data_IF_741966208974
#
_entry.id   IF_741966208974
#
_cell.length_a   1.000
_cell.length_b   1.000
_cell.length_c   1.000
_cell.angle_alpha   90.00
_cell.angle_beta   90.00
_cell.angle_gamma   90.00
#
_symmetry.space_group_name_H-M   'P 1'
#
loop_
_entity.id
_entity.type
_entity.pdbx_description
1 polymer ?
#
# COMPACT_ATOMS: atom_id res chain seq x y z
N UNK A 1 -1.00 -24.75 -4.42
CA UNK A 1 -0.87 -23.27 -5.00
C UNK A 1 -1.14 -22.10 -4.22
N UNK A 2 -0.46 -22.73 -2.73
CA UNK A 2 -0.21 -21.74 -1.53
C UNK A 2 1.63 -21.20 -1.11
N UNK A 3 2.39 -21.46 -1.89
CA UNK A 3 3.61 -21.13 -1.43
C UNK A 3 4.05 -20.09 -2.53
N UNK A 4 3.36 -19.21 -3.70
CA UNK A 4 3.51 -18.16 -4.27
C UNK A 4 3.73 -16.90 -3.69
N UNK A 5 3.01 -17.07 -2.72
CA UNK A 5 2.16 -15.71 -2.05
C UNK A 5 3.49 -15.19 -0.88
N UNK A 6 4.33 -16.27 -0.75
CA UNK A 6 5.35 -16.11 0.46
C UNK A 6 6.69 -15.43 0.16
N UNK A 7 6.74 -14.53 -0.98
CA UNK A 7 7.75 -13.83 -1.62
C UNK A 7 7.80 -11.96 -1.52
N UNK A 8 6.54 -11.62 -1.74
CA UNK A 8 6.12 -10.19 -1.70
C UNK A 8 6.33 -9.53 -0.03
N UNK A 9 6.83 -10.35 1.04
CA UNK A 9 7.28 -9.58 2.13
C UNK A 9 8.52 -9.38 1.68
N UNK A 10 9.01 -8.63 0.68
CA UNK A 10 10.22 -7.85 0.14
C UNK A 10 10.03 -6.87 0.94
N UNK A 11 10.01 -5.70 1.25
CA UNK A 11 9.57 -4.24 1.25
C UNK A 11 9.51 -3.90 2.58
N UNK A 12 9.39 -4.75 3.64
CA UNK A 12 9.44 -4.23 5.27
C UNK A 12 11.25 -3.38 5.49
N UNK A 13 12.48 -3.81 5.31
CA UNK A 13 13.29 -3.70 5.84
C UNK A 13 13.46 -2.03 5.03
N UNK A 14 13.39 -2.17 3.66
CA UNK A 14 13.67 -1.00 3.17
C UNK A 14 12.70 0.30 3.44
N UNK A 15 11.54 -0.09 3.71
CA UNK A 15 10.93 1.30 4.02
C UNK A 15 11.26 1.85 5.89
N UNK A 16 11.48 0.20 6.13
CA UNK A 16 11.94 0.41 7.47
C UNK A 16 13.25 1.80 7.84
N UNK A 17 14.29 1.03 6.55
CA UNK A 17 15.08 2.18 6.69
C UNK A 17 14.79 4.03 6.15
N UNK A 18 14.39 4.21 5.08
CA UNK A 18 13.77 4.87 4.97
C UNK A 18 13.20 6.15 5.64
N UNK A 19 12.35 5.30 6.77
CA UNK A 19 12.06 5.92 7.65
C UNK A 19 12.80 6.79 8.94
N UNK A 20 13.85 5.39 9.34
CA UNK A 20 14.81 5.92 9.92
C UNK A 20 15.99 7.32 9.77
N UNK A 21 16.10 6.88 8.31
CA UNK A 21 17.63 7.73 7.97
C UNK A 21 16.71 9.33 7.53
N UNK A 22 15.27 9.17 7.64
CA UNK A 22 14.70 10.52 7.10
C UNK A 22 14.15 11.14 8.55
N UNK A 23 14.28 10.66 9.58
CA UNK A 23 14.23 10.90 10.56
C UNK A 23 14.55 11.99 11.13
N UNK A 24 15.63 12.44 11.27
CA UNK A 24 16.07 13.80 11.35
C UNK A 24 16.02 15.20 10.33
N UNK A 25 14.94 15.00 9.28
CA UNK A 25 14.59 15.69 8.46
C UNK A 25 13.70 16.35 9.43
N UNK A 26 13.14 17.84 9.69
CA UNK A 26 12.11 18.34 9.71
C UNK A 26 11.16 19.62 8.44
N UNK A 27 10.76 19.16 8.08
CA UNK A 27 9.38 19.64 7.00
C UNK A 27 8.19 20.05 7.45
N UNK A 28 7.66 20.84 7.02
CA UNK A 28 6.23 21.15 7.08
C UNK A 28 5.27 20.07 7.06
N UNK A 29 5.17 19.26 5.62
CA UNK A 29 4.31 18.21 5.08
C UNK A 29 5.12 16.61 6.05
N UNK A 30 6.82 17.07 6.30
CA UNK A 30 7.33 15.64 6.93
C UNK A 30 6.31 14.71 8.08
N UNK A 31 6.01 15.37 8.59
CA UNK A 31 5.68 14.37 9.86
C UNK A 31 4.46 13.29 9.22
N UNK A 32 3.21 14.23 8.13
CA UNK A 32 2.46 13.61 7.74
C UNK A 32 2.75 12.59 6.66
N UNK A 33 4.21 12.61 6.39
CA UNK A 33 4.52 11.44 4.90
C UNK A 33 5.07 10.55 5.87
N UNK A 34 5.84 10.82 6.94
CA UNK A 34 6.23 9.83 7.75
C UNK A 34 5.03 9.44 8.35
N UNK A 35 4.04 9.77 9.32
CA UNK A 35 3.04 8.82 9.74
C UNK A 35 1.95 8.17 8.78
N UNK A 36 2.06 8.27 7.48
CA UNK A 36 1.78 7.92 6.16
C UNK A 36 2.01 6.32 6.00
N UNK A 37 4.03 6.39 6.12
CA UNK A 37 4.83 5.74 5.81
C UNK A 37 4.80 4.60 6.85
N UNK A 38 4.50 4.95 8.11
CA UNK A 38 4.42 4.19 9.17
C UNK A 38 2.88 3.36 9.09
N UNK A 39 2.10 4.22 8.70
CA UNK A 39 0.84 3.72 8.29
C UNK A 39 1.16 2.36 7.13
N UNK A 40 1.33 2.46 6.45
CA UNK A 40 1.85 1.49 5.26
C UNK A 40 2.52 0.26 6.05
N UNK A 41 3.46 0.51 6.78
CA UNK A 41 4.47 -0.63 7.60
C UNK A 41 3.70 -0.96 8.36
N UNK A 42 3.00 -0.73 8.80
CA UNK A 42 1.76 -1.24 9.84
C UNK A 42 0.36 -1.97 9.26
N UNK A 43 -0.11 -1.55 8.05
CA UNK A 43 -1.02 -2.31 7.47
C UNK A 43 -0.49 -3.65 6.40
N UNK A 44 1.27 -3.76 6.53
CA UNK A 44 2.01 -4.75 5.31
C UNK A 44 2.39 -5.87 6.25
N UNK A 45 2.73 -5.80 7.55
CA UNK A 45 2.97 -7.13 8.32
C UNK A 45 2.11 -7.63 9.22
N UNK A 46 1.72 -6.63 10.29
CA UNK A 46 0.42 -7.66 10.91
C UNK A 46 -1.05 -7.66 10.18
N UNK A 47 -1.13 -6.99 9.07
CA UNK A 47 -2.29 -7.21 8.36
C UNK A 47 -2.60 -8.33 7.68
N UNK A 48 -1.00 -8.79 7.43
CA UNK A 48 -1.09 -10.55 6.70
C UNK A 48 -0.95 -11.26 7.75
N UNK A 49 -0.63 -11.45 8.35
CA UNK A 49 -0.37 -11.85 10.21
C UNK A 49 -2.10 -12.17 10.88
N UNK A 50 -2.81 -10.67 10.53
CA UNK A 50 -3.92 -11.12 11.19
C UNK A 50 -5.36 -12.00 10.36
N UNK A 51 -5.02 -11.83 9.14
CA UNK A 51 -5.76 -12.31 7.85
C UNK A 51 -5.19 -13.93 7.64
N UNK A 52 -3.71 -14.26 8.66
CA UNK A 52 -3.43 -16.00 8.48
C UNK A 52 -3.99 -16.50 9.43
N UNK A 53 -4.05 -15.73 10.56
CA UNK A 53 -4.35 -16.31 11.52
C UNK A 53 -6.18 -16.25 11.80
N UNK A 54 -7.10 -15.61 11.11
CA UNK A 54 -8.46 -15.59 11.47
C UNK A 54 -9.46 -16.35 9.77
N UNK A 55 -8.27 -16.32 9.08
CA UNK A 55 -8.39 -17.14 7.63
C UNK A 55 -8.32 -19.03 8.43
N UNK A 56 -7.58 -19.63 9.37
CA UNK A 56 -7.18 -20.28 9.98
C UNK A 56 -8.38 -20.94 10.77
N UNK A 57 -9.57 -19.84 11.16
CA UNK A 57 -10.77 -20.77 12.30
C UNK A 57 -11.58 -20.07 11.47
N UNK A 58 -11.91 -19.05 10.82
CA UNK A 58 -13.16 -18.87 9.89
C UNK A 58 -13.10 -18.52 8.39
N UNK A 59 -13.63 -18.89 7.23
CA UNK A 59 -13.21 -18.61 6.07
C UNK A 59 -14.42 -17.14 5.74
N UNK A 60 -15.61 -16.89 6.52
CA UNK A 60 -16.51 -15.83 5.91
C UNK A 60 -15.79 -14.34 7.01
N UNK A 61 -15.08 -14.82 7.84
CA UNK A 61 -14.80 -13.83 8.69
C UNK A 61 -13.10 -13.73 8.53
N UNK A 62 -12.63 -14.09 7.52
CA UNK A 62 -11.50 -13.67 6.50
C UNK A 62 -11.82 -13.05 5.46
N UNK A 63 -12.64 -13.19 4.99
CA UNK A 63 -13.07 -11.95 3.79
C UNK A 63 -13.92 -11.25 4.34
N UNK A 64 -14.53 -10.81 5.31
CA UNK A 64 -15.02 -9.57 6.24
C UNK A 64 -13.79 -8.86 6.57
N UNK A 65 -12.20 -9.52 7.23
CA UNK A 65 -11.19 -8.76 7.66
C UNK A 65 -10.44 -8.20 6.20
N UNK A 66 -10.55 -8.91 5.08
CA UNK A 66 -9.71 -8.77 4.09
C UNK A 66 -10.60 -7.65 3.10
N UNK A 67 -11.70 -7.85 2.69
CA UNK A 67 -12.43 -6.74 2.76
C UNK A 67 -12.66 -5.06 2.98
N UNK A 68 -12.61 -5.52 5.10
CA UNK A 68 -11.88 -4.67 6.17
C UNK A 68 -10.33 -3.50 5.53
N UNK A 69 -9.54 -4.77 5.50
CA UNK A 69 -7.80 -4.20 5.46
C UNK A 69 -8.17 -3.65 3.79
N UNK A 70 -8.63 -4.04 3.19
CA UNK A 70 -8.75 -3.72 1.69
C UNK A 70 -9.12 -2.15 1.54
N UNK A 71 -10.15 -1.92 2.12
CA UNK A 71 -10.94 -0.81 2.10
C UNK A 71 -10.14 0.81 3.06
N UNK A 72 -9.96 -0.11 4.02
CA UNK A 72 -9.00 0.55 5.00
C UNK A 72 -7.31 1.53 4.72
N UNK A 73 -6.90 0.20 3.63
CA UNK A 73 -5.62 0.44 2.97
C UNK A 73 -5.93 1.00 1.33
N UNK A 74 -7.08 1.43 0.94
CA UNK A 74 -7.66 1.97 -0.26
C UNK A 74 -7.58 3.73 0.23
N UNK A 75 -8.20 4.15 1.38
CA UNK A 75 -8.42 5.02 2.25
C UNK A 75 -7.31 5.53 2.72
N UNK A 76 -5.93 4.93 3.02
CA UNK A 76 -4.83 4.80 3.86
C UNK A 76 -3.64 5.71 2.48
N UNK A 77 -4.24 5.33 1.24
CA UNK A 77 -3.37 5.60 -0.10
C UNK A 77 -3.98 6.67 -0.34
N UNK A 78 -5.44 7.04 -0.54
CA UNK A 78 -6.03 8.39 -0.79
C UNK A 78 -5.51 9.69 0.20
N UNK A 79 -5.44 9.17 0.90
CA UNK A 79 -4.75 10.18 2.16
C UNK A 79 -3.03 10.31 1.77
N UNK A 80 -2.18 9.42 1.50
CA UNK A 80 -0.78 9.84 1.05
C UNK A 80 -1.15 10.56 -0.13
N UNK A 81 -1.95 10.21 -1.14
CA UNK A 81 -1.75 11.21 -2.24
C UNK A 81 -2.03 12.47 -2.04
N UNK A 82 -3.09 12.84 -1.24
CA UNK A 82 -3.49 14.19 -1.09
C UNK A 82 -1.70 14.71 -0.25
N UNK A 83 -1.62 14.55 0.59
CA UNK A 83 0.01 14.46 1.26
C UNK A 83 1.02 14.87 -0.01
N UNK A 84 1.06 13.83 -0.52
CA UNK A 84 2.02 14.27 -1.68
C UNK A 84 2.19 15.01 -2.57
N UNK A 85 0.93 15.78 -2.85
CA UNK A 85 0.74 16.97 -3.73
C UNK A 85 1.04 18.04 -2.34
N UNK A 86 0.37 18.18 -1.46
CA UNK A 86 1.08 19.49 -0.59
C UNK A 86 2.30 19.96 -0.21
N UNK A 87 3.42 18.29 -0.39
CA UNK A 87 4.46 18.59 -0.03
C UNK A 87 5.96 19.33 -1.20
N UNK A 88 5.37 19.99 -2.19
CA UNK A 88 6.05 20.46 -3.35
C UNK A 88 7.22 21.09 -2.48
N UNK A 89 7.54 21.36 -1.08
CA UNK A 89 8.59 21.96 -0.52
C UNK A 89 9.74 21.59 0.29
N UNK A 90 9.20 20.05 0.02
CA UNK A 90 9.55 18.96 0.83
C UNK A 90 10.87 18.33 0.26
N UNK A 91 10.69 18.46 -1.14
CA UNK A 91 11.49 18.18 -2.51
C UNK A 91 13.16 18.27 -2.80
N UNK A 92 13.77 19.56 -1.79
CA UNK A 92 14.61 19.72 -1.96
C UNK A 92 15.84 19.34 -0.33
N UNK A 93 14.96 19.38 0.56
CA UNK A 93 15.20 19.40 1.93
C UNK A 93 15.63 17.39 2.22
N UNK A 94 14.25 16.61 1.89
CA UNK A 94 14.28 15.35 2.21
C UNK A 94 13.76 14.38 0.66
N UNK A 95 14.54 14.38 -0.61
CA UNK A 95 14.43 14.05 -1.80
C UNK A 95 13.68 12.55 -1.92
N UNK A 96 14.78 11.96 -1.01
CA UNK A 96 14.14 10.56 -0.73
C UNK A 96 13.16 9.59 -0.25
N UNK A 97 12.92 11.06 0.72
CA UNK A 97 11.29 10.43 1.49
C UNK A 97 10.29 10.58 0.44
N UNK A 98 10.12 11.82 -0.40
CA UNK A 98 9.46 12.37 -1.31
C UNK A 98 9.27 11.44 -2.27
N UNK A 99 10.82 10.86 -3.38
CA UNK A 99 10.57 10.40 -4.27
C UNK A 99 10.08 8.94 -4.57
N UNK A 100 10.20 8.53 -2.53
CA UNK A 100 9.81 7.39 -2.59
C UNK A 100 8.42 7.04 -1.81
N UNK A 101 7.68 8.03 -1.50
CA UNK A 101 6.38 8.04 -1.32
C UNK A 101 5.60 8.44 -2.80
N UNK A 102 6.04 8.95 -3.47
CA UNK A 102 5.36 9.54 -5.05
C UNK A 102 5.26 8.08 -6.03
N UNK A 103 7.12 7.60 -6.13
CA UNK A 103 7.17 6.40 -6.98
C UNK A 103 5.50 5.45 -6.56
N UNK A 104 5.79 5.30 -4.63
CA UNK A 104 4.90 3.58 -4.48
C UNK A 104 3.55 4.48 -4.98
N UNK A 105 2.91 5.75 -5.01
CA UNK A 105 1.86 6.06 -4.85
C UNK A 105 1.54 5.76 -6.21
N UNK A 106 2.16 5.91 -6.89
CA UNK A 106 1.75 5.78 -8.70
C UNK A 106 1.87 4.41 -8.71
N UNK A 107 2.60 3.66 -8.64
CA UNK A 107 2.86 2.09 -9.19
C UNK A 107 1.50 1.44 -8.53
N UNK A 108 1.12 1.74 -7.50
CA UNK A 108 -0.06 1.26 -6.97
C UNK A 108 -0.95 1.69 -7.44
N UNK A 109 -1.21 3.25 -7.98
CA UNK A 109 -2.22 3.70 -9.01
C UNK A 109 -2.59 2.64 -10.10
N UNK A 110 -1.20 2.53 -11.07
CA UNK A 110 -1.05 2.30 -12.21
C UNK A 110 -1.40 0.43 -12.09
N UNK A 111 -0.61 -0.32 -10.64
CA UNK A 111 -1.52 -1.68 -10.75
C UNK A 111 -3.03 -1.67 -10.34
N UNK A 112 -3.52 -0.86 -9.87
CA UNK A 112 -4.95 -0.58 -9.53
C UNK A 112 -6.30 -0.70 -11.00
N UNK A 113 -5.58 0.54 -11.67
CA UNK A 113 -6.08 0.54 -13.22
C UNK A 113 -5.87 -1.02 -13.77
N UNK A 114 -4.43 -1.17 -14.03
CA UNK A 114 -4.59 -2.21 -14.48
C UNK A 114 -5.14 -3.64 -14.23
N UNK A 115 -5.07 -4.02 -13.06
CA UNK A 115 -6.00 -4.94 -12.33
C UNK A 115 -7.43 -4.84 -12.84
N UNK A 116 -7.82 -3.63 -12.63
CA UNK A 116 -9.47 -3.36 -13.36
C UNK A 116 -9.61 -3.66 -14.81
N UNK A 117 -8.41 -2.95 -15.42
CA UNK A 117 -8.79 -3.50 -16.99
C UNK A 117 -8.61 -4.91 -17.24
N UNK A 118 -8.01 -5.60 -16.09
CA UNK A 118 -7.77 -6.88 -16.98
C UNK A 118 -9.13 -7.35 -16.11
N UNK A 119 -9.46 -7.14 -15.25
CA UNK A 119 -11.21 -7.99 -14.79
C UNK A 119 -12.07 -7.33 -15.87
N UNK A 120 -12.26 -6.52 -16.34
CA UNK A 120 -13.06 -6.04 -17.20
C UNK A 120 -13.17 -7.35 -18.37
N UNK A 121 -11.86 -7.46 -19.15
CA UNK A 121 -11.91 -7.89 -20.42
C UNK A 121 -11.75 -9.13 -20.23
N UNK A 122 -11.25 -9.99 -19.05
CA UNK A 122 -11.41 -11.59 -18.92
C UNK A 122 -13.21 -11.51 -18.56
N UNK A 123 -13.96 -9.97 -17.95
CA UNK A 123 -15.36 -10.59 -17.65
C UNK A 123 -15.92 -11.12 -19.32
N UNK A 124 -15.64 -9.50 -20.11
CA UNK A 124 -16.35 -9.55 -21.55
C UNK A 124 -16.09 -10.81 -22.82
N UNK A 125 -14.43 -11.27 -22.64
CA UNK A 125 -14.57 -11.96 -22.93
C UNK A 125 -14.74 -13.95 -22.41
N UNK A 126 -15.17 -13.81 -20.97
CA UNK A 126 -15.95 -14.90 -20.73
C UNK A 126 -17.19 -15.09 -21.07
N UNK A 127 -17.93 -13.55 -21.07
CA UNK A 127 -19.38 -13.38 -21.91
C UNK A 127 -19.67 -13.74 -23.05
N UNK A 128 -18.67 -13.41 -24.37
CA UNK A 128 -18.60 -13.98 -25.71
C UNK A 128 -18.40 -15.13 -25.84
N UNK A 129 -17.23 -15.66 -25.01
CA UNK A 129 -17.05 -17.11 -25.23
C UNK A 129 -17.94 -18.12 -25.03
N UNK A 130 -19.45 -17.75 -24.44
CA UNK A 130 -20.30 -18.50 -23.81
C UNK A 130 -21.48 -18.67 -24.40
#
# INVERSE_FOLDING_TARGET
MSRCFRRRALSSPEALYLLLASWPYTCDASGRLKVWLFGWLALSWPGTMMLAFVARRNFRGSICIELALNTFGFAWLMFGSVECWEAEDCVDQAPLLFWFAFVTTILVWATLILTMFCLIVTTVLFVLLK
#
